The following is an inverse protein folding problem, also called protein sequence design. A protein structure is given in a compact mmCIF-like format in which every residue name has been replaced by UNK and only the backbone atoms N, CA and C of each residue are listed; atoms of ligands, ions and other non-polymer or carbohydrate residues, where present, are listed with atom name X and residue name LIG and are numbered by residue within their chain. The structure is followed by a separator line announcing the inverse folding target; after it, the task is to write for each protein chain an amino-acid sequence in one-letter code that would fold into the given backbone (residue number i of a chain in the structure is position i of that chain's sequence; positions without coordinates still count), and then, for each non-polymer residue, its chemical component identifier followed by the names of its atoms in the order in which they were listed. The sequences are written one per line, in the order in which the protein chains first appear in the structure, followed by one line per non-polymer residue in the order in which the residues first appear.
data_IF_578672131536
#
_entry.id   IF_578672131536
#
_cell.length_a   1.000
_cell.length_b   1.000
_cell.length_c   1.000
_cell.angle_alpha   90.00
_cell.angle_beta   90.00
_cell.angle_gamma   90.00
#
_symmetry.space_group_name_H-M   'P 1'
#
loop_
_entity.id
_entity.type
_entity.pdbx_description
1 polymer ?
#
# COMPACT_ATOMS: atom_id res chain seq x y z
N UNK A 1 16.50 -13.46 13.91
CA UNK A 1 15.85 -12.06 15.12
C UNK A 1 14.84 -12.52 15.76
N UNK A 2 14.40 -12.83 17.18
CA UNK A 2 13.02 -13.38 17.62
C UNK A 2 12.07 -12.11 18.16
N UNK A 3 10.85 -12.40 17.20
CA UNK A 3 9.84 -11.43 17.97
C UNK A 3 9.88 -11.22 18.37
N UNK A 4 9.71 -11.78 19.86
CA UNK A 4 9.60 -11.65 21.45
C UNK A 4 10.09 -10.42 21.66
N UNK A 5 11.24 -10.19 21.16
CA UNK A 5 12.44 -9.44 21.93
C UNK A 5 11.86 -8.08 20.94
N UNK A 6 11.75 -8.19 20.23
CA UNK A 6 11.22 -6.53 19.40
C UNK A 6 9.83 -5.89 20.25
N UNK A 7 8.93 -6.86 20.08
CA UNK A 7 7.74 -6.37 21.58
C UNK A 7 8.05 -6.18 22.43
N UNK A 8 8.90 -7.12 23.36
CA UNK A 8 9.57 -6.49 24.64
C UNK A 8 10.27 -4.80 24.66
N UNK A 9 10.86 -4.62 23.83
CA UNK A 9 11.82 -3.42 23.11
C UNK A 9 11.00 -2.38 23.01
N UNK A 10 9.61 -2.63 22.68
CA UNK A 10 8.78 -1.52 22.17
C UNK A 10 7.80 -1.01 23.20
N UNK A 11 8.00 -1.63 24.33
CA UNK A 11 7.18 -1.72 25.82
C UNK A 11 8.16 -1.02 26.61
N UNK A 12 9.26 -1.05 26.13
CA UNK A 12 10.67 -0.73 27.52
C UNK A 12 10.27 0.51 27.79
N UNK A 13 10.38 1.09 28.75
CA UNK A 13 10.58 2.11 29.48
C UNK A 13 11.34 3.02 28.37
N UNK A 14 13.02 2.65 28.31
CA UNK A 14 13.80 3.44 27.32
C UNK A 14 13.64 2.63 26.06
N UNK A 15 12.76 2.51 25.75
CA UNK A 15 12.15 2.18 24.32
C UNK A 15 11.55 3.23 23.16
N UNK A 16 11.36 4.56 23.47
CA UNK A 16 10.44 5.21 23.11
C UNK A 16 10.91 5.46 21.45
N UNK A 17 12.21 5.54 21.40
CA UNK A 17 12.83 6.34 20.28
C UNK A 17 12.12 5.00 19.17
N UNK A 18 12.36 3.81 19.73
CA UNK A 18 11.97 2.38 18.59
C UNK A 18 10.89 1.89 18.21
N UNK A 19 9.70 2.53 19.58
CA UNK A 19 8.50 2.52 19.15
C UNK A 19 7.62 3.69 18.19
N UNK A 20 8.56 4.69 18.10
CA UNK A 20 8.28 6.08 17.08
C UNK A 20 8.57 5.38 15.71
N UNK A 21 10.27 4.92 15.78
CA UNK A 21 9.87 4.11 14.23
C UNK A 21 9.51 3.32 14.20
N UNK A 22 8.81 2.57 15.01
CA UNK A 22 7.88 1.39 14.62
C UNK A 22 6.65 1.37 14.27
N UNK A 23 6.11 2.97 14.93
CA UNK A 23 4.53 3.14 14.17
C UNK A 23 4.70 3.73 13.25
N UNK A 24 6.38 4.53 12.24
CA UNK A 24 6.30 4.88 10.86
C UNK A 24 6.61 3.52 10.16
N UNK A 25 7.27 2.55 10.39
CA UNK A 25 7.33 1.23 10.20
C UNK A 25 5.88 1.10 9.13
N UNK A 26 5.26 0.69 10.49
CA UNK A 26 3.47 0.59 10.29
C UNK A 26 2.90 1.35 9.38
N UNK A 27 2.81 2.79 9.46
CA UNK A 27 2.46 3.35 8.62
C UNK A 27 2.57 3.34 7.39
N UNK A 28 4.29 3.12 6.84
CA UNK A 28 4.65 3.00 5.45
C UNK A 28 4.45 1.40 5.06
N UNK A 29 4.30 0.11 5.97
CA UNK A 29 4.14 -1.03 5.62
C UNK A 29 2.03 -0.83 5.14
N UNK A 30 1.50 -0.37 5.98
CA UNK A 30 0.10 0.43 5.46
C UNK A 30 -0.14 0.22 4.14
N UNK A 31 0.51 2.03 4.23
CA UNK A 31 0.54 2.41 2.33
C UNK A 31 1.53 1.51 1.06
N UNK A 32 2.41 0.31 1.79
CA UNK A 32 2.08 -0.88 0.87
C UNK A 32 1.47 -1.97 0.32
N UNK A 33 0.63 -2.27 1.58
CA UNK A 33 -0.78 -3.03 1.46
C UNK A 33 -1.49 -2.57 0.62
N UNK A 34 -1.59 -0.98 1.12
CA UNK A 34 -2.65 -0.33 0.24
C UNK A 34 -2.69 -1.04 -1.92
N UNK A 35 -0.72 -0.30 -1.75
CA UNK A 35 -0.74 -0.64 -3.44
C UNK A 35 -0.62 -2.41 -3.50
N UNK A 36 -0.69 -3.10 -2.74
CA UNK A 36 -0.71 -4.80 -3.53
C UNK A 36 -2.41 -4.83 -3.25
N UNK A 37 -2.91 -4.45 -2.27
CA UNK A 37 -4.92 -4.09 -2.31
C UNK A 37 -4.77 -3.90 -3.81
N UNK A 38 -4.64 -2.77 -4.41
CA UNK A 38 -4.74 -2.17 -6.00
C UNK A 38 -4.72 -2.56 -6.58
N UNK A 39 -3.36 -3.40 -6.77
CA UNK A 39 -2.97 -3.84 -8.03
C UNK A 39 -3.24 -5.65 -8.13
N UNK A 40 -3.96 -6.61 -6.36
CA UNK A 40 -4.62 -7.05 -6.73
C UNK A 40 -6.07 -6.85 -7.13
N UNK A 41 -6.95 -5.95 -6.92
CA UNK A 41 -7.95 -5.43 -7.68
C UNK A 41 -7.74 -5.08 -8.71
N UNK A 42 -7.35 -4.94 -9.46
CA UNK A 42 -7.01 -3.80 -11.03
C UNK A 42 -6.52 -5.91 -11.82
N UNK A 43 -5.73 -6.40 -11.43
CA UNK A 43 -4.96 -7.32 -11.86
C UNK A 43 -5.76 -8.58 -11.41
N UNK A 44 -6.60 -8.78 -10.60
CA UNK A 44 -6.76 -10.52 -10.31
C UNK A 44 -5.73 -11.32 -9.04
N UNK A 45 -6.25 -12.09 -8.00
CA UNK A 45 -5.31 -13.53 -7.89
C UNK A 45 -5.26 -14.40 -8.78
N UNK A 46 -4.00 -15.00 -8.40
CA UNK A 46 -3.94 -16.81 -8.98
C UNK A 46 -4.06 -17.02 -8.23
N UNK A 47 -5.45 -17.86 -7.82
CA UNK A 47 -5.47 -19.59 -7.28
C UNK A 47 -4.98 -20.26 -7.77
N UNK A 48 -4.66 -21.38 -7.21
CA UNK A 48 -4.08 -22.62 -7.79
C UNK A 48 -6.05 -23.76 -8.07
N UNK A 49 -6.43 -24.56 -8.64
CA UNK A 49 -7.08 -25.28 -9.15
C UNK A 49 -6.98 -26.30 -8.64
N UNK A 50 -7.42 -27.09 -7.75
CA UNK A 50 -7.43 -28.45 -7.38
C UNK A 50 -8.55 -29.56 -7.95
N UNK A 51 -8.64 -30.34 -8.25
CA UNK A 51 -9.52 -31.38 -8.27
C UNK A 51 -8.86 -32.69 -7.72
N UNK A 52 -9.81 -33.36 -7.16
CA UNK A 52 -9.13 -34.65 -6.52
C UNK A 52 -8.40 -34.67 -6.07
N UNK A 53 -7.95 -33.66 -5.30
CA UNK A 53 -5.74 -33.89 -5.08
C UNK A 53 -5.06 -33.54 -5.63
N UNK A 54 -5.61 -33.46 -7.12
CA UNK A 54 -4.35 -32.66 -8.05
C UNK A 54 -4.17 -31.27 -8.46
N UNK A 55 -3.11 -31.03 -9.33
CA UNK A 55 -3.25 -29.36 -9.04
C UNK A 55 -3.64 -29.48 -10.67
N UNK A 56 -5.07 -28.98 -11.36
CA UNK A 56 -5.77 -29.13 -12.49
C UNK A 56 -4.98 -27.69 -13.20
N UNK A 57 -4.31 -26.83 -12.52
CA UNK A 57 -4.34 -25.46 -13.14
C UNK A 57 -4.17 -24.19 -12.44
N UNK A 58 -3.93 -23.33 -13.03
CA UNK A 58 -3.77 -22.21 -12.35
C UNK A 58 -5.22 -21.11 -12.82
N UNK A 59 -6.37 -20.36 -12.26
CA UNK A 59 -7.16 -19.62 -12.73
C UNK A 59 -6.70 -18.41 -11.84
N UNK A 60 -7.03 -17.11 -12.59
CA UNK A 60 -6.98 -15.63 -12.40
C UNK A 60 -8.26 -15.12 -11.94
N UNK A 61 -8.53 -15.31 -10.50
CA UNK A 61 -9.67 -14.79 -10.18
C UNK A 61 -9.52 -13.11 -10.14
N UNK A 62 -10.83 -12.26 -9.74
CA UNK A 62 -11.25 -10.90 -9.58
C UNK A 62 -12.10 -11.22 -8.12
N UNK A 63 -11.52 -10.53 -7.19
CA UNK A 63 -12.30 -10.45 -6.27
C UNK A 63 -13.27 -8.95 -6.08
N UNK A 64 -13.90 -8.43 -6.06
CA UNK A 64 -14.83 -7.27 -6.32
C UNK A 64 -14.83 -6.91 -5.19
N UNK A 65 -14.07 -7.53 -3.77
CA UNK A 65 -14.20 -7.28 -2.34
C UNK A 65 -13.03 -6.71 -2.47
N UNK A 66 -11.62 -6.98 -2.69
CA UNK A 66 -10.89 -5.96 -2.96
C UNK A 66 -10.30 -4.79 -3.72
N UNK A 67 -11.69 -4.49 -4.28
CA UNK A 67 -11.92 -3.81 -5.43
C UNK A 67 -12.52 -2.22 -4.39
N UNK A 68 -13.94 -3.08 -3.68
CA UNK A 68 -15.03 -2.09 -2.75
C UNK A 68 -14.17 -2.08 -1.29
N UNK A 69 -13.62 -2.83 -0.84
CA UNK A 69 -12.78 -2.36 0.25
C UNK A 69 -12.06 -0.93 0.34
N UNK A 70 -11.34 -0.81 0.14
CA UNK A 70 -10.13 0.53 -0.24
C UNK A 70 -11.12 1.59 -0.81
N UNK A 71 -11.64 1.43 -1.52
CA UNK A 71 -12.66 3.09 -1.90
C UNK A 71 -13.50 3.07 -0.66
N UNK A 72 -13.88 2.49 -0.41
CA UNK A 72 -15.01 2.96 0.72
C UNK A 72 -14.23 3.51 1.98
N UNK A 73 -13.20 2.82 2.29
CA UNK A 73 -12.10 3.82 3.19
C UNK A 73 -11.53 4.63 2.95
N UNK A 74 -11.14 4.81 1.43
CA UNK A 74 -10.15 5.73 1.40
C UNK A 74 -11.40 7.00 0.83
N UNK A 75 -12.00 6.74 0.53
CA UNK A 75 -13.42 8.04 0.36
C UNK A 75 -14.82 7.50 0.72
N UNK A 76 -14.30 7.36 2.13
CA UNK A 76 -15.68 7.08 3.05
C UNK A 76 -17.03 7.89 2.18
N UNK A 77 -16.87 8.98 2.43
CA UNK A 77 -17.63 10.06 1.68
C UNK A 77 -18.62 10.16 0.29
N UNK A 78 -17.74 9.52 -0.51
CA UNK A 78 -18.79 8.90 -1.73
C UNK A 78 -18.77 7.53 -1.97
N UNK A 79 -18.46 6.68 -1.25
CA UNK A 79 -18.12 5.13 -1.59
C UNK A 79 -18.67 4.50 -0.35
N UNK A 80 -18.22 4.89 1.20
CA UNK A 80 -18.67 4.04 2.32
C UNK A 80 -19.81 4.75 2.99
N UNK A 81 -20.09 4.38 4.25
CA UNK A 81 -20.99 4.47 5.19
C UNK A 81 -21.58 6.09 5.71
N UNK A 82 -20.65 6.87 4.80
CA UNK A 82 -21.25 8.56 5.13
C UNK A 82 -21.57 8.84 3.75
N UNK A 83 -21.66 8.00 3.08
CA UNK A 83 -22.06 8.24 1.38
C UNK A 83 -23.74 8.58 1.60
N UNK A 84 -24.04 9.82 1.68
CA UNK A 84 -25.27 10.76 1.47
C UNK A 84 -25.86 10.86 2.73
N UNK A 85 -24.97 10.76 3.58
CA UNK A 85 -25.14 11.04 5.27
C UNK A 85 -24.98 12.30 5.63
N UNK A 86 -24.14 13.13 5.07
CA UNK A 86 -23.46 14.36 5.30
C UNK A 86 -23.79 14.82 3.31
N UNK A 87 -24.47 16.02 3.32
CA UNK A 87 -24.69 16.82 1.85
C UNK A 87 -23.54 17.33 1.81
N UNK A 88 -22.02 16.84 1.88
CA UNK A 88 -20.86 17.74 1.86
C UNK A 88 -20.71 17.54 0.12
N UNK A 89 -20.94 19.06 -0.73
CA UNK A 89 -19.83 19.14 -1.61
C UNK A 89 -18.59 17.91 -1.51
N UNK A 90 -18.57 16.56 -1.98
CA UNK A 90 -17.28 16.28 -1.94
C UNK A 90 -16.52 16.31 -3.32
N UNK A 91 -15.37 17.30 -3.51
CA UNK A 91 -15.02 17.61 -4.82
C UNK A 91 -14.08 16.31 -5.04
N UNK A 92 -14.26 15.98 -6.55
CA UNK A 92 -13.48 14.72 -7.46
C UNK A 92 -11.94 14.68 -6.56
N UNK A 93 -11.51 14.17 -6.24
CA UNK A 93 -10.21 14.11 -5.40
C UNK A 93 -9.22 13.39 -6.90
N UNK A 94 -9.96 12.52 -7.59
CA UNK A 94 -9.15 12.25 -8.95
C UNK A 94 -8.83 12.97 -9.87
N UNK A 95 -9.96 14.26 -9.88
CA UNK A 95 -9.99 15.68 -10.76
C UNK A 95 -8.61 16.91 -9.89
N UNK A 96 -8.92 17.02 -8.70
CA UNK A 96 -7.72 17.54 -7.73
C UNK A 96 -6.49 17.17 -8.22
N UNK A 97 -6.28 16.10 -7.97
CA UNK A 97 -4.68 15.39 -8.36
C UNK A 97 -4.65 15.30 -9.40
N UNK A 98 -5.33 15.20 -10.36
CA UNK A 98 -4.99 14.57 -11.82
C UNK A 98 -4.61 16.32 -12.41
N UNK A 99 -4.92 17.41 -11.85
CA UNK A 99 -4.65 18.73 -12.02
C UNK A 99 -3.32 19.02 -11.55
N UNK A 100 -3.20 18.54 -10.47
CA UNK A 100 -1.79 18.60 -9.70
C UNK A 100 -0.45 17.95 -9.99
N UNK A 101 -0.86 16.81 -10.55
CA UNK A 101 0.04 15.38 -10.93
C UNK A 101 1.01 16.28 -11.66
N UNK A 102 1.25 16.86 -12.68
CA UNK A 102 1.81 17.30 -13.85
C UNK A 102 2.98 17.93 -13.11
N UNK A 103 2.62 19.37 -12.49
CA UNK A 103 3.05 20.14 -11.88
C UNK A 103 4.48 19.18 -10.19
N UNK A 104 3.82 18.11 -10.00
CA UNK A 104 4.39 17.87 -8.85
C UNK A 104 5.53 16.59 -9.47
N UNK A 105 5.17 16.01 -10.90
CA UNK A 105 5.94 15.20 -11.45
C UNK A 105 7.53 16.04 -11.95
N UNK A 106 6.95 17.42 -12.58
CA UNK A 106 8.25 18.18 -12.79
C UNK A 106 9.31 18.93 -11.91
N UNK A 107 8.38 18.83 -10.90
CA UNK A 107 8.98 19.21 -9.19
C UNK A 107 9.85 17.81 -8.45
N UNK A 108 10.01 16.59 -9.26
CA UNK A 108 10.92 15.86 -8.91
C UNK A 108 12.25 15.80 -9.72
N UNK A 109 12.98 15.92 -8.74
CA UNK A 109 14.92 16.08 -8.75
C UNK A 109 15.23 14.65 -9.13
N UNK A 110 15.89 14.20 -10.09
CA UNK A 110 16.33 12.76 -10.19
C UNK A 110 17.40 11.81 -8.92
N UNK A 111 17.06 11.11 -8.76
CA UNK A 111 18.39 11.02 -7.34
C UNK A 111 20.00 10.48 -7.95
N UNK A 112 20.71 11.23 -7.58
CA UNK A 112 21.87 10.83 -8.70
C UNK A 112 22.59 8.99 -8.21
N UNK A 113 22.59 8.42 -9.13
CA UNK A 113 22.73 6.97 -9.72
C UNK A 113 24.24 7.23 -8.00
N UNK A 114 24.37 5.93 -7.12
CA UNK A 114 25.35 5.95 -6.39
C UNK A 114 26.17 5.25 -7.26
N UNK A 115 27.45 6.33 -7.89
CA UNK A 115 27.97 5.45 -9.21
C UNK A 115 28.81 3.87 -8.84
N UNK A 116 28.41 3.19 -9.38
CA UNK A 116 29.11 1.75 -9.70
C UNK A 116 30.74 2.38 -9.14
N UNK A 117 31.06 1.23 -8.47
CA UNK A 117 32.59 1.58 -8.26
C UNK A 117 33.60 0.97 -9.30
N UNK A 118 33.88 1.92 -9.59
CA UNK A 118 34.78 1.47 -11.08
C UNK A 118 35.92 0.20 -11.02
N UNK A 119 35.17 -0.41 -11.61
CA UNK A 119 36.46 -1.75 -11.50
C UNK A 119 37.33 -1.05 -12.34
N UNK A 120 39.04 -1.04 -12.05
CA UNK A 120 39.99 -0.04 -13.03
C UNK A 120 40.75 0.24 -11.67
N UNK A 121 41.49 -0.83 -11.28
CA UNK A 121 42.92 -1.04 -10.83
C UNK A 121 43.66 -2.30 -11.37
N UNK A 122 43.81 -2.55 -12.29
CA UNK A 122 44.82 -3.45 -12.74
C UNK A 122 46.26 -3.18 -12.86
#
# INVERSE_FOLDING_TARGET
MNPRLAYRLRRHPRGARFARLWERAEEVAAKRLTSVAFNRALNGVRRALWKNGELVGEERRDDPRLLIFPMRHLDPMRYGALSGVLEVPVPDPCAAASAQLPAGLNALEDLDDPGEPGEGAA
#
